data_IF_458132068010
#
_entry.id   IF_458132068010
#
_cell.length_a   1.000
_cell.length_b   1.000
_cell.length_c   1.000
_cell.angle_alpha   90.00
_cell.angle_beta   90.00
_cell.angle_gamma   90.00
#
_symmetry.space_group_name_H-M   'P 1'
#
loop_
_entity.id
_entity.type
_entity.pdbx_description
1 polymer ?
#
# COMPACT_ATOMS: atom_id res chain seq x y z
N UNK A 1 87.40 -31.57 27.02
CA UNK A 1 85.81 -31.68 26.23
C UNK A 1 85.29 -30.21 25.95
N UNK A 2 85.52 -29.65 25.44
CA UNK A 2 84.56 -28.51 24.92
C UNK A 2 83.26 -28.56 24.04
N UNK A 3 82.04 -27.94 25.07
CA UNK A 3 80.43 -28.30 24.55
C UNK A 3 80.59 -27.03 23.79
N UNK A 4 80.50 -27.23 22.27
CA UNK A 4 80.21 -26.21 20.49
C UNK A 4 78.61 -25.76 21.71
N UNK A 5 78.26 -24.50 22.06
CA UNK A 5 76.95 -24.31 21.79
C UNK A 5 76.66 -23.68 20.05
N UNK A 6 75.43 -24.24 19.46
CA UNK A 6 75.33 -24.16 18.02
C UNK A 6 74.45 -22.98 18.37
N UNK A 7 73.98 -21.44 17.87
CA UNK A 7 72.95 -20.94 18.26
C UNK A 7 72.53 -20.41 16.82
N UNK A 8 71.17 -21.05 16.88
CA UNK A 8 70.51 -21.11 15.71
C UNK A 8 69.57 -20.00 15.69
N UNK A 9 69.81 -19.03 14.93
CA UNK A 9 69.25 -17.76 14.41
C UNK A 9 67.84 -18.06 13.87
N UNK A 10 66.81 -17.80 14.22
CA UNK A 10 65.61 -18.17 13.56
C UNK A 10 65.03 -16.86 12.84
N UNK A 11 65.20 -16.37 11.85
CA UNK A 11 64.46 -15.30 10.96
C UNK A 11 63.24 -15.42 10.48
N UNK A 12 62.49 -15.11 11.58
CA UNK A 12 60.97 -14.73 11.31
C UNK A 12 60.93 -13.64 9.89
N UNK A 13 60.76 -14.41 8.95
CA UNK A 13 60.11 -13.24 7.35
C UNK A 13 58.39 -13.22 7.72
N UNK A 14 58.21 -12.07 7.74
CA UNK A 14 56.92 -11.22 8.14
C UNK A 14 56.20 -11.15 6.56
N UNK A 15 55.92 -12.06 5.89
CA UNK A 15 55.36 -11.44 5.11
C UNK A 15 53.68 -10.63 4.79
N UNK A 16 54.17 -9.72 4.68
CA UNK A 16 52.59 -8.45 4.73
C UNK A 16 52.09 -8.70 3.52
N UNK A 17 51.11 -9.34 3.88
CA UNK A 17 49.79 -9.53 2.40
C UNK A 17 49.32 -8.10 2.88
N UNK A 18 49.50 -7.47 1.82
CA UNK A 18 48.76 -6.17 1.51
C UNK A 18 47.65 -6.99 1.34
N UNK A 19 46.78 -7.50 1.25
CA UNK A 19 45.39 -7.66 0.42
C UNK A 19 44.66 -6.39 0.41
N UNK A 20 44.89 -5.88 -1.00
CA UNK A 20 43.82 -5.07 -1.50
C UNK A 20 42.44 -5.84 -1.81
N UNK A 21 42.11 -5.18 -0.09
CA UNK A 21 40.35 -5.31 -0.32
C UNK A 21 39.92 -4.52 -1.14
N UNK A 22 39.44 -4.93 -2.36
CA UNK A 22 38.51 -3.97 -3.15
C UNK A 22 37.48 -4.36 -1.95
N UNK A 23 36.78 -2.77 -2.06
CA UNK A 23 35.77 -2.56 -1.38
C UNK A 23 34.80 -2.55 -2.35
N UNK A 24 34.10 -3.85 -2.42
CA UNK A 24 32.73 -4.26 -3.34
C UNK A 24 32.16 -2.82 -2.53
N UNK A 25 31.75 -1.85 -3.67
CA UNK A 25 30.77 -0.97 -3.10
C UNK A 25 29.06 -1.82 -3.09
N UNK A 26 28.80 -1.86 -2.13
CA UNK A 26 27.96 -2.26 -1.44
C UNK A 26 26.26 -1.91 -1.91
N UNK A 27 26.58 -0.85 -3.16
CA UNK A 27 25.23 -0.27 -3.35
C UNK A 27 24.10 0.73 -2.52
N UNK A 28 23.69 1.62 -2.75
CA UNK A 28 22.99 2.61 -1.87
C UNK A 28 21.32 1.60 -1.57
N UNK A 29 20.72 1.33 -0.47
CA UNK A 29 20.17 0.27 -0.59
C UNK A 29 18.72 1.45 0.62
N UNK A 30 17.47 1.34 -0.02
CA UNK A 30 16.14 2.02 0.93
C UNK A 30 15.23 1.07 1.41
N UNK A 31 14.61 1.24 2.06
CA UNK A 31 13.21 0.41 2.47
C UNK A 31 11.97 1.10 2.25
N UNK A 32 11.25 1.33 1.63
CA UNK A 32 9.26 1.39 1.73
C UNK A 32 8.79 0.24 2.14
N UNK A 33 7.93 0.54 2.98
CA UNK A 33 7.12 -0.29 3.85
C UNK A 33 5.78 0.23 4.16
N UNK A 34 4.96 -0.47 4.20
CA UNK A 34 3.23 0.11 4.21
C UNK A 34 2.10 -0.31 3.39
N UNK A 35 1.42 -0.11 3.34
CA UNK A 35 0.24 -0.12 2.09
C UNK A 35 0.35 -0.79 1.06
N UNK A 36 -0.87 -2.41 1.42
CA UNK A 36 -0.56 -2.75 0.30
C UNK A 36 -1.48 -2.67 -1.09
N UNK A 37 -1.92 -1.54 -0.68
CA UNK A 37 -2.63 -1.24 -1.77
C UNK A 37 -1.68 -0.35 -2.63
N UNK A 38 -0.94 -0.09 -2.50
CA UNK A 38 -0.08 1.22 -2.79
C UNK A 38 1.39 0.17 -3.28
N UNK A 39 1.67 -0.52 -2.76
CA UNK A 39 2.67 -1.48 -3.03
C UNK A 39 3.10 -1.66 -4.50
N UNK A 40 1.67 -2.18 -5.39
CA UNK A 40 2.03 -2.30 -6.67
C UNK A 40 2.71 -1.57 -7.54
N UNK A 41 2.26 -0.21 -7.40
CA UNK A 41 2.89 0.96 -8.25
C UNK A 41 4.52 0.85 -7.69
N UNK A 42 4.70 1.14 -6.41
CA UNK A 42 6.12 1.08 -5.74
C UNK A 42 6.43 -0.03 -6.10
N UNK A 43 6.08 -0.90 -6.44
CA UNK A 43 7.40 -2.25 -6.84
C UNK A 43 7.83 -1.77 -8.54
N UNK A 44 6.63 -1.91 -9.16
CA UNK A 44 6.99 -1.51 -10.60
C UNK A 44 8.00 -0.58 -10.70
N UNK A 45 8.09 0.71 -10.03
CA UNK A 45 8.94 2.36 -10.52
C UNK A 45 10.06 1.45 -9.71
N UNK A 46 10.30 0.75 -8.12
CA UNK A 46 11.33 0.09 -8.20
C UNK A 46 12.00 -0.47 -8.94
N UNK A 47 11.15 -1.21 -9.45
CA UNK A 47 11.62 -2.41 -10.65
C UNK A 47 12.37 -1.35 -12.11
N UNK A 48 11.64 -0.10 -12.21
CA UNK A 48 12.20 0.32 -13.59
C UNK A 48 13.29 1.65 -12.98
N UNK A 49 13.41 1.97 -11.59
CA UNK A 49 14.21 2.84 -11.47
C UNK A 49 15.81 1.93 -11.11
N UNK A 50 15.60 0.72 -10.27
CA UNK A 50 16.77 -0.07 -10.02
C UNK A 50 17.45 -0.59 -11.72
N UNK A 51 16.67 -0.89 -12.39
CA UNK A 51 17.10 -0.88 -14.06
C UNK A 51 17.89 0.10 -14.86
N UNK A 52 17.26 1.36 -14.09
CA UNK A 52 18.08 2.39 -14.90
C UNK A 52 19.52 3.18 -13.57
N UNK A 53 19.55 2.75 -12.59
CA UNK A 53 20.43 2.68 -11.41
C UNK A 53 21.39 2.20 -11.26
N UNK A 54 22.23 1.63 -11.68
CA UNK A 54 22.96 0.18 -11.01
C UNK A 54 23.72 0.33 -9.63
N UNK A 55 23.13 -0.57 -8.86
CA UNK A 55 24.07 -0.18 -7.53
C UNK A 55 23.04 0.39 -6.33
N UNK A 56 22.31 0.67 -6.54
CA UNK A 56 20.61 1.57 -6.16
C UNK A 56 19.42 0.47 -6.15
N UNK A 57 19.11 0.40 -4.87
CA UNK A 57 18.29 -0.91 -4.64
C UNK A 57 16.84 0.03 -3.82
N UNK A 58 15.73 -0.72 -3.88
CA UNK A 58 14.62 -0.10 -3.09
C UNK A 58 14.37 -1.07 -2.78
N UNK A 59 13.79 -1.76 -1.79
CA UNK A 59 13.45 -2.99 -1.07
C UNK A 59 11.54 -2.44 -0.65
N UNK A 60 10.80 -3.29 -1.40
CA UNK A 60 9.61 -2.51 -0.86
C UNK A 60 8.79 -3.75 -0.13
N UNK A 61 8.29 -3.41 0.68
CA UNK A 61 7.49 -4.34 1.24
C UNK A 61 5.98 -4.01 2.03
N UNK A 62 5.19 -5.23 1.69
CA UNK A 62 3.66 -4.70 2.42
C UNK A 62 3.42 -4.67 3.95
N UNK A 63 2.53 -4.79 4.66
CA UNK A 63 1.93 -4.75 5.96
C UNK A 63 1.24 -3.99 6.28
N UNK A 64 0.53 -3.41 5.53
CA UNK A 64 -0.74 -2.07 5.47
C UNK A 64 -0.21 -0.85 6.28
N UNK A 65 -0.77 0.06 6.21
CA UNK A 65 -0.50 2.00 6.44
C UNK A 65 -0.13 2.01 7.40
N UNK A 66 -0.88 1.17 8.72
CA UNK A 66 -0.57 1.80 10.01
C UNK A 66 1.15 0.63 10.19
N UNK A 67 1.64 -0.06 9.93
CA UNK A 67 3.05 -0.53 10.10
C UNK A 67 3.71 0.62 9.13
N UNK A 68 3.78 1.20 8.04
CA UNK A 68 4.33 1.90 7.24
C UNK A 68 4.64 3.25 8.20
N UNK A 69 3.60 4.05 8.68
CA UNK A 69 3.80 5.45 9.42
C UNK A 69 4.75 4.98 10.67
N UNK A 70 4.33 4.15 11.02
CA UNK A 70 5.24 3.44 12.63
C UNK A 70 6.48 3.50 12.17
N UNK A 71 7.07 2.91 10.99
CA UNK A 71 8.34 2.42 10.86
C UNK A 71 8.87 3.75 10.33
N UNK A 72 8.18 4.16 9.44
CA UNK A 72 8.80 6.02 9.13
C UNK A 72 8.98 7.31 10.09
N UNK A 73 7.81 6.80 11.00
CA UNK A 73 8.22 7.69 12.68
C UNK A 73 9.22 7.42 13.12
N UNK A 74 9.70 6.22 13.22
CA UNK A 74 10.90 5.95 14.39
C UNK A 74 12.28 5.65 13.51
N UNK A 75 12.05 6.37 12.23
CA UNK A 75 13.25 6.15 11.56
C UNK A 75 13.92 4.23 11.04
N UNK A 76 12.89 3.59 11.41
CA UNK A 76 13.24 2.28 11.00
C UNK A 76 13.64 1.88 9.36
N UNK A 77 12.65 2.76 8.56
CA UNK A 77 12.86 2.58 7.46
C UNK A 77 12.73 3.76 6.75
N UNK A 78 13.47 4.10 5.54
CA UNK A 78 13.31 5.39 4.47
C UNK A 78 11.94 5.60 4.84
N UNK A 79 10.91 5.01 3.96
CA UNK A 79 9.62 5.56 3.51
C UNK A 79 8.90 4.77 3.89
N UNK A 80 7.46 5.39 4.41
CA UNK A 80 6.52 5.01 5.06
C UNK A 80 4.97 5.00 3.89
N UNK A 81 4.71 3.95 3.39
CA UNK A 81 3.96 3.31 2.43
C UNK A 81 2.44 3.52 3.68
N UNK A 82 1.23 4.66 2.82
CA UNK A 82 -0.19 4.46 3.42
C UNK A 82 -1.07 5.48 2.60
N UNK A 83 -2.18 4.62 2.62
CA UNK A 83 -3.46 4.92 1.74
C UNK A 83 -4.31 6.22 2.96
N UNK A 84 -3.72 6.31 4.52
CA UNK A 84 -4.15 7.79 5.42
C UNK A 84 -3.20 8.56 5.63
N UNK A 85 -3.49 9.76 5.54
CA UNK A 85 -3.23 10.73 6.35
C UNK A 85 -2.53 10.27 7.58
N UNK A 86 -1.59 10.92 8.13
CA UNK A 86 -0.42 10.24 8.99
C UNK A 86 -1.85 11.22 10.38
N UNK A 87 -1.96 11.89 9.79
CA UNK A 87 -3.31 12.63 11.08
C UNK A 87 -4.26 11.64 11.82
N UNK A 88 -4.18 10.70 10.48
CA UNK A 88 -6.36 9.90 10.77
C UNK A 88 -5.45 9.03 11.87
N UNK A 89 -4.13 8.71 11.81
CA UNK A 89 -3.35 7.34 12.60
C UNK A 89 -2.95 8.10 14.05
N UNK A 90 -3.83 7.22 15.06
CA UNK A 90 -3.65 7.37 16.12
C UNK A 90 -2.17 6.84 16.97
N UNK A 91 -0.97 7.51 17.77
CA UNK A 91 -0.21 7.73 17.70
C UNK A 91 1.16 7.66 16.94
N UNK A 92 0.76 8.45 15.65
CA UNK A 92 1.50 9.29 14.93
C UNK A 92 1.70 10.43 15.02
N UNK A 93 3.15 10.91 15.10
CA UNK A 93 3.19 12.28 15.26
C UNK A 93 3.62 12.70 13.91
N UNK A 94 2.00 12.97 12.90
CA UNK A 94 2.36 13.56 11.70
C UNK A 94 2.97 14.92 11.45
N UNK A 95 3.43 15.73 12.45
CA UNK A 95 4.18 16.83 12.06
C UNK A 95 5.60 16.76 11.80
N UNK A 96 5.99 15.46 12.64
CA UNK A 96 7.58 14.95 12.24
C UNK A 96 7.56 14.01 10.86
N UNK A 97 6.53 13.84 10.16
CA UNK A 97 6.64 13.10 8.65
C UNK A 97 6.56 14.26 7.60
N UNK A 98 7.02 14.22 6.12
CA UNK A 98 6.88 14.45 4.84
C UNK A 98 5.96 14.03 4.53
N UNK A 99 4.55 14.28 3.73
CA UNK A 99 3.78 13.81 3.03
C UNK A 99 4.19 14.01 1.65
N UNK A 100 3.92 12.98 1.29
CA UNK A 100 4.72 12.63 -0.87
C UNK A 100 3.47 12.09 -1.47
N UNK A 101 2.20 12.90 -1.99
CA UNK A 101 1.17 12.14 -2.39
C UNK A 101 1.97 11.75 -3.29
N UNK A 102 1.94 10.25 -4.22
CA UNK A 102 2.36 10.05 -5.03
C UNK A 102 1.10 9.18 -6.28
N UNK A 103 -0.13 9.13 -5.75
CA UNK A 103 -1.25 9.02 -6.76
C UNK A 103 -2.81 8.75 -5.79
N UNK A 104 -3.59 8.59 -6.40
CA UNK A 104 -5.22 8.49 -5.82
C UNK A 104 -5.89 7.08 -5.85
N UNK A 105 -6.30 6.38 -5.19
CA UNK A 105 -7.01 5.02 -5.83
C UNK A 105 -8.51 5.16 -5.34
N UNK A 106 -9.31 4.48 -5.80
CA UNK A 106 -10.19 3.96 -5.63
C UNK A 106 -10.55 2.47 -4.98
N UNK A 107 -11.30 2.55 -4.04
CA UNK A 107 -11.76 1.23 -3.11
C UNK A 107 -12.81 1.14 -3.36
N UNK A 108 -13.02 -0.49 -3.87
CA UNK A 108 -14.77 -1.03 -4.34
C UNK A 108 -14.92 -2.42 -3.57
N UNK A 109 -15.92 -2.51 -2.80
CA UNK A 109 -17.02 -3.75 -2.57
C UNK A 109 -16.27 -4.86 -3.61
N UNK A 110 -15.54 -6.26 -3.17
CA UNK A 110 -15.64 -7.06 -3.98
C UNK A 110 -15.75 -8.41 -3.53
N UNK A 111 -16.63 -8.86 -4.45
CA UNK A 111 -17.96 -10.45 -4.60
C UNK A 111 -17.41 -11.60 -5.25
N UNK A 112 -17.86 -13.20 -4.95
CA UNK A 112 -17.55 -14.13 -5.85
C UNK A 112 -18.68 -13.97 -6.29
N UNK A 113 -18.35 -14.35 -7.54
CA UNK A 113 -18.97 -14.26 -9.03
C UNK A 113 -20.30 -15.48 -8.82
N UNK A 114 -20.67 -16.39 -7.54
CA UNK A 114 -21.75 -16.68 -7.61
C UNK A 114 -23.00 -15.74 -6.61
N UNK A 115 -22.55 -14.55 -6.40
CA UNK A 115 -23.55 -13.80 -5.33
C UNK A 115 -24.57 -13.48 -6.44
N UNK A 116 -24.27 -12.95 -7.56
CA UNK A 116 -24.98 -12.94 -8.69
C UNK A 116 -25.85 -11.20 -8.21
N UNK A 117 -25.21 -10.41 -8.09
CA UNK A 117 -25.52 -8.76 -8.07
C UNK A 117 -24.32 -7.96 -8.85
N UNK A 118 -24.54 -7.17 -9.19
CA UNK A 118 -23.96 -6.03 -9.63
C UNK A 118 -24.02 -4.41 -9.25
N UNK A 119 -25.22 -4.09 -8.52
CA UNK A 119 -25.19 -3.36 -7.74
C UNK A 119 -25.95 -3.64 -6.27
N UNK A 120 -25.80 -2.52 -5.28
CA UNK A 120 -26.29 -2.44 -3.67
C UNK A 120 -26.59 -1.28 -3.47
N UNK A 121 -27.39 -1.00 -2.65
CA UNK A 121 -27.64 0.49 -1.84
C UNK A 121 -26.13 0.58 -0.88
N UNK A 122 -25.64 1.81 -0.51
CA UNK A 122 -25.05 2.21 0.43
C UNK A 122 -25.44 1.49 1.74
N UNK A 123 -26.93 1.90 1.94
CA UNK A 123 -27.35 1.05 2.84
C UNK A 123 -27.37 0.06 3.68
N UNK A 124 -27.19 -0.68 2.37
CA UNK A 124 -27.86 -2.81 2.67
C UNK A 124 -26.35 -3.04 2.41
N UNK A 125 -24.76 -2.29 2.03
CA UNK A 125 -23.56 -2.23 1.65
C UNK A 125 -23.21 -2.37 3.96
N UNK A 126 -23.73 -1.30 3.80
CA UNK A 126 -23.32 -0.98 5.47
C UNK A 126 -23.65 -1.82 6.59
N UNK A 127 -25.49 -1.90 6.23
CA UNK A 127 -25.39 -3.43 6.87
C UNK A 127 -24.97 -4.68 6.87
N UNK A 128 -24.67 -5.10 6.10
CA UNK A 128 -23.95 -6.31 5.35
C UNK A 128 -22.48 -6.27 6.89
N UNK A 129 -21.94 -5.56 6.12
CA UNK A 129 -20.51 -5.12 7.08
C UNK A 129 -20.75 -4.80 8.62
N UNK A 130 -21.60 -4.33 8.70
CA UNK A 130 -22.14 -4.32 10.19
C UNK A 130 -22.81 -5.78 10.89
N UNK A 131 -23.20 -6.75 9.91
CA UNK A 131 -23.77 -7.93 10.19
C UNK A 131 -25.30 -8.14 10.74
N UNK A 132 -26.12 -7.08 10.18
CA UNK A 132 -27.53 -7.16 10.34
C UNK A 132 -27.74 -7.85 9.01
N UNK A 133 -27.25 -7.79 7.62
CA UNK A 133 -27.80 -8.80 6.62
C UNK A 133 -26.78 -9.59 6.69
N UNK A 134 -26.74 -10.94 6.68
CA UNK A 134 -26.14 -12.12 6.62
C UNK A 134 -26.64 -12.89 5.19
N UNK A 135 -27.66 -12.54 4.60
CA UNK A 135 -27.63 -14.03 3.73
C UNK A 135 -28.21 -12.89 2.37
N UNK A 136 -27.18 -12.91 1.01
CA UNK A 136 -27.40 -12.53 -0.09
C UNK A 136 -28.75 -12.23 -0.93
N UNK A 137 -29.75 -12.86 -0.86
CA UNK A 137 -31.31 -13.03 -1.15
C UNK A 137 -31.93 -11.82 -0.93
N UNK A 138 -31.47 -11.09 0.96
CA UNK A 138 -31.99 -10.12 1.11
C UNK A 138 -31.69 -8.55 0.59
N UNK A 139 -30.68 -8.67 -0.03
CA UNK A 139 -30.55 -7.61 -1.12
C UNK A 139 -30.61 -8.06 -2.68
N UNK A 140 -31.50 -9.16 -2.91
CA UNK A 140 -31.63 -9.14 -4.41
C UNK A 140 -30.47 -10.60 -4.92
N UNK A 141 -29.66 -10.96 -4.57
CA UNK A 141 -28.94 -11.89 -4.72
C UNK A 141 -28.89 -13.48 -4.60
N UNK A 142 -28.52 -14.04 -4.64
CA UNK A 142 -28.21 -15.94 -4.36
C UNK A 142 -28.55 -15.92 -3.06
N UNK A 143 -30.02 -16.97 -3.12
CA UNK A 143 -29.72 -17.66 -1.87
C UNK A 143 -28.87 -18.39 -0.87
N UNK A 144 -27.87 -17.62 -0.41
CA UNK A 144 -26.55 -17.93 0.26
C UNK A 144 -26.02 -17.02 1.48
N UNK A 145 -25.43 -17.53 1.96
CA UNK A 145 -25.01 -16.90 3.25
C UNK A 145 -23.80 -16.04 3.13
N UNK A 146 -23.75 -14.50 3.39
CA UNK A 146 -22.83 -13.96 3.24
C UNK A 146 -21.92 -14.21 4.25
N UNK A 147 -20.25 -14.78 3.77
CA UNK A 147 -18.83 -14.67 3.91
C UNK A 147 -18.42 -13.35 4.03
N UNK A 148 -18.15 -13.09 5.10
CA UNK A 148 -17.60 -11.33 5.27
C UNK A 148 -15.96 -11.77 5.88
N UNK A 149 -15.24 -11.33 4.93
CA UNK A 149 -13.93 -10.98 4.87
C UNK A 149 -13.25 -10.01 5.07
N UNK A 150 -12.29 -9.37 6.51
CA UNK A 150 -12.07 -7.50 6.52
C UNK A 150 -10.64 -7.82 6.08
N UNK A 151 -10.27 -6.40 6.00
CA UNK A 151 -8.67 -6.43 6.25
C UNK A 151 -8.29 -6.11 7.73
N UNK A 152 -7.12 -6.47 8.34
CA UNK A 152 -6.48 -6.65 9.02
C UNK A 152 -7.03 -4.60 9.67
N UNK A 153 -6.38 -4.65 11.08
CA UNK A 153 -6.74 -3.10 11.82
C UNK A 153 -5.63 -2.42 11.17
N UNK A 154 -4.72 -2.63 10.82
CA UNK A 154 -3.58 -1.64 10.55
C UNK A 154 -3.80 -1.57 8.95
N UNK A 155 -4.58 -1.99 8.26
CA UNK A 155 -4.97 -1.60 6.65
C UNK A 155 -5.67 -0.50 6.43
N UNK A 156 -4.99 0.66 5.88
CA UNK A 156 -5.55 2.05 5.56
C UNK A 156 -6.92 1.98 4.57
N UNK A 157 -6.19 0.92 3.64
CA UNK A 157 -8.17 0.51 3.12
C UNK A 157 -9.04 0.45 3.54
N UNK A 158 -9.23 -0.46 4.74
CA UNK A 158 -9.90 -0.70 5.84
C UNK A 158 -10.46 0.70 6.74
N UNK A 159 -9.56 1.10 6.62
CA UNK A 159 -9.51 2.44 7.30
C UNK A 159 -10.93 3.36 6.35
N UNK A 160 -9.99 4.07 5.11
CA UNK A 160 -11.11 4.16 4.01
C UNK A 160 -12.32 3.98 3.95
N UNK A 161 -12.25 2.67 4.20
CA UNK A 161 -14.04 1.80 3.49
C UNK A 161 -14.88 2.27 5.11
N UNK A 162 -14.41 1.56 6.15
CA UNK A 162 -15.10 2.12 7.72
C UNK A 162 -15.30 3.61 7.31
N UNK A 163 -14.73 4.46 7.18
CA UNK A 163 -14.96 5.39 7.16
C UNK A 163 -15.87 5.88 5.91
N UNK A 164 -15.49 5.83 4.56
CA UNK A 164 -17.13 6.04 3.87
C UNK A 164 -17.91 5.09 3.89
N UNK A 165 -17.98 3.88 4.02
CA UNK A 165 -19.20 2.81 3.97
C UNK A 165 -19.87 2.78 5.17
N UNK A 166 -18.97 2.91 6.39
CA UNK A 166 -19.73 2.92 7.69
C UNK A 166 -19.60 4.17 8.55
N UNK A 167 -19.63 5.25 8.14
CA UNK A 167 -19.78 6.46 8.61
C UNK A 167 -18.56 6.18 9.96
N UNK A 168 -17.56 5.71 9.62
CA UNK A 168 -16.63 5.26 11.00
C UNK A 168 -16.93 4.30 11.96
N UNK A 169 -17.56 3.33 11.49
CA UNK A 169 -18.00 2.32 12.49
C UNK A 169 -16.85 1.87 12.12
N UNK A 170 -16.55 0.61 13.65
CA UNK A 170 -16.26 -0.66 13.01
C UNK A 170 -16.89 -2.01 11.99
N UNK A 171 -16.32 -2.69 11.43
CA UNK A 171 -16.53 -3.58 10.65
C UNK A 171 -16.76 -4.48 12.01
N UNK A 172 -17.89 -5.65 11.69
CA UNK A 172 -18.47 -6.56 12.33
C UNK A 172 -17.23 -7.87 12.15
N UNK A 173 -16.93 -8.55 13.96
CA UNK A 173 -15.33 -9.14 13.67
C UNK A 173 -15.59 -10.51 12.56
N UNK A 174 -14.72 -10.45 11.75
CA UNK A 174 -14.64 -11.61 10.36
C UNK A 174 -13.56 -12.12 10.21
N UNK A 175 -13.18 -13.37 9.76
CA UNK A 175 -11.63 -13.24 9.26
C UNK A 175 -11.01 -12.39 8.36
N UNK A 176 -9.76 -12.01 9.07
CA UNK A 176 -9.10 -10.99 8.36
C UNK A 176 -8.23 -11.20 7.92
N UNK A 177 -7.27 -10.33 6.43
CA UNK A 177 -6.22 -10.52 6.25
C UNK A 177 -5.63 -9.20 6.04
N UNK A 178 -4.36 -9.35 6.12
CA UNK A 178 -3.74 -8.15 6.27
C UNK A 178 -3.10 -7.70 4.46
N UNK A 179 -3.48 -8.28 3.28
CA UNK A 179 -2.72 -8.36 2.15
C UNK A 179 -3.83 -8.06 0.75
N UNK A 180 -3.87 -7.52 0.49
CA UNK A 180 -5.19 -6.73 -0.21
C UNK A 180 -5.18 -7.92 -1.87
N UNK A 181 -4.11 -8.80 -2.00
CA UNK A 181 -3.97 -10.02 -3.03
C UNK A 181 -4.59 -11.10 -2.36
N UNK A 182 -4.44 -11.41 -1.17
CA UNK A 182 -4.62 -12.60 -0.25
C UNK A 182 -6.65 -12.12 -0.50
N UNK A 183 -6.81 -10.91 0.15
CA UNK A 183 -8.19 -10.79 0.61
C UNK A 183 -8.83 -11.26 -1.14
N UNK A 184 -8.57 -11.04 -2.08
CA UNK A 184 -9.25 -10.97 -3.36
C UNK A 184 -9.25 -11.89 -3.67
N UNK A 185 -7.82 -13.16 -3.79
CA UNK A 185 -8.03 -14.45 -3.71
C UNK A 185 -8.70 -15.09 -3.38
N UNK A 186 -9.12 -15.37 -1.82
CA UNK A 186 -10.35 -15.96 -0.93
C UNK A 186 -11.37 -15.35 -1.14
N UNK A 187 -11.67 -13.78 -1.53
CA UNK A 187 -12.98 -13.62 -2.49
C UNK A 187 -13.65 -14.55 -3.43
N UNK A 188 -12.13 -14.82 -4.65
CA UNK A 188 -12.99 -15.24 -5.92
C UNK A 188 -12.95 -16.80 -5.53
N UNK A 189 -12.35 -17.66 -4.24
CA UNK A 189 -12.32 -19.11 -4.08
C UNK A 189 -13.35 -19.42 -2.96
N UNK A 190 -14.21 -18.14 -2.32
CA UNK A 190 -15.31 -18.67 -1.77
C UNK A 190 -16.43 -17.87 -1.93
N UNK A 191 -17.80 -18.98 -2.47
CA UNK A 191 -19.03 -18.49 -2.77
C UNK A 191 -19.50 -17.71 -1.93
N UNK A 192 -20.10 -16.83 -1.66
CA UNK A 192 -20.94 -16.22 -1.07
C UNK A 192 -20.00 -14.87 -0.49
N UNK A 193 -18.83 -14.47 -0.51
CA UNK A 193 -17.98 -13.94 -0.36
C UNK A 193 -17.79 -12.55 -0.25
N UNK A 194 -17.25 -11.39 0.41
CA UNK A 194 -17.85 -10.18 0.27
C UNK A 194 -16.03 -9.41 0.96
N UNK A 195 -15.63 -8.55 0.20
CA UNK A 195 -14.56 -7.77 0.74
C UNK A 195 -14.40 -6.43 0.15
N UNK A 196 -13.26 -6.04 0.49
CA UNK A 196 -13.03 -4.31 -0.45
C UNK A 196 -11.33 -4.66 -1.12
N UNK A 197 -10.88 -3.83 -2.06
CA UNK A 197 -10.21 -3.49 -2.13
C UNK A 197 -9.76 -2.32 -3.42
N UNK A 198 -8.59 -1.59 -3.22
CA UNK A 198 -7.68 -0.72 -4.09
C UNK A 198 -8.54 -1.15 -5.63
N UNK A 199 -8.81 -0.55 -6.85
CA UNK A 199 -8.80 -0.74 -7.98
C UNK A 199 -8.05 -1.65 -8.43
N UNK A 200 -7.13 -0.91 -7.86
CA UNK A 200 -5.76 -1.28 -8.63
C UNK A 200 -5.49 -3.05 -8.82
N UNK A 201 -6.63 -3.76 -7.39
CA UNK A 201 -6.34 -5.46 -7.12
C UNK A 201 -7.45 -6.16 -7.76
N UNK A 202 -8.43 -5.39 -8.41
CA UNK A 202 -9.78 -5.62 -8.98
C UNK A 202 -8.96 -6.60 -10.66
N UNK A 203 -9.70 -7.67 -10.67
CA UNK A 203 -9.25 -8.87 -11.45
C UNK A 203 -10.58 -9.87 -12.14
N UNK A 204 -10.45 -10.36 -13.50
CA UNK A 204 -11.77 -11.17 -13.82
C UNK A 204 -11.43 -12.35 -12.68
N UNK A 205 -11.42 -11.97 -11.44
CA UNK A 205 -11.59 -13.19 -10.66
C UNK A 205 -12.59 -12.94 -9.74
N UNK A 206 -13.23 -11.81 -9.38
CA UNK A 206 -13.87 -11.15 -8.55
C UNK A 206 -14.71 -10.42 -9.24
N UNK A 207 -16.15 -10.05 -9.15
CA UNK A 207 -17.15 -9.28 -9.48
C UNK A 207 -16.87 -7.49 -8.68
N UNK A 208 -16.85 -6.78 -8.98
CA UNK A 208 -16.87 -5.08 -8.56
C UNK A 208 -18.69 -4.98 -8.17
N UNK A 209 -19.38 -4.27 -7.19
CA UNK A 209 -20.74 -3.73 -7.08
C UNK A 209 -20.47 -2.10 -7.55
N UNK A 210 -21.68 -1.43 -8.01
CA UNK A 210 -21.85 -0.64 -8.40
C UNK A 210 -22.47 0.08 -6.95
N UNK A 211 -22.43 1.38 -6.20
CA UNK A 211 -23.28 1.28 -5.15
C UNK A 211 -24.12 2.82 -5.38
N UNK A 212 -25.08 2.40 -5.28
CA UNK A 212 -26.59 3.20 -5.47
C UNK A 212 -26.33 3.91 -7.13
N UNK A 213 -26.35 2.97 -7.65
CA UNK A 213 -25.98 2.95 -9.52
C UNK A 213 -25.00 3.49 -10.04
N UNK A 214 -24.00 3.51 -9.14
CA UNK A 214 -22.97 4.64 -9.70
C UNK A 214 -21.85 3.21 -9.47
N UNK A 215 -20.83 3.28 -10.75
CA UNK A 215 -19.95 2.55 -10.76
C UNK A 215 -18.59 2.83 -10.43
N UNK A 216 -17.74 1.99 -9.96
CA UNK A 216 -16.38 2.36 -9.50
C UNK A 216 -15.57 2.51 -10.69
N UNK A 217 -15.18 3.74 -10.61
CA UNK A 217 -14.43 4.07 -12.46
C UNK A 217 -13.79 5.03 -11.58
N UNK A 218 -12.43 5.54 -12.08
CA UNK A 218 -12.05 6.21 -12.23
C UNK A 218 -11.86 7.78 -12.17
N UNK A 219 -12.92 8.01 -13.26
CA UNK A 219 -13.94 9.08 -13.93
C UNK A 219 -14.65 9.80 -12.69
N UNK A 220 -15.45 8.73 -11.86
CA UNK A 220 -16.35 8.85 -10.41
C UNK A 220 -15.69 9.22 -9.37
N UNK A 221 -14.43 8.40 -9.22
CA UNK A 221 -13.35 9.41 -8.34
C UNK A 221 -13.35 10.42 -8.34
N UNK A 222 -12.69 10.88 -9.52
CA UNK A 222 -12.26 12.30 -9.88
C UNK A 222 -12.91 13.58 -9.70
N UNK A 223 -13.96 12.93 -9.62
CA UNK A 223 -15.62 14.43 -9.33
C UNK A 223 -16.02 13.76 -7.84
N UNK A 224 -15.56 12.62 -7.43
CA UNK A 224 -16.12 12.21 -5.66
C UNK A 224 -17.68 11.71 -6.20
N UNK A 225 -18.18 11.70 -7.18
CA UNK A 225 -19.47 10.45 -7.39
C UNK A 225 -18.97 9.07 -6.56
N UNK A 226 -18.27 8.74 -7.20
CA UNK A 226 -17.38 7.40 -5.65
C UNK A 226 -16.86 7.96 -5.00
N UNK A 227 -17.42 8.08 -4.25
CA UNK A 227 -16.55 8.88 -2.41
C UNK A 227 -15.32 7.86 -1.78
N UNK A 228 -15.63 6.33 -1.95
CA UNK A 228 -14.86 5.76 -1.41
C UNK A 228 -13.65 5.56 -2.33
N UNK A 229 -12.57 6.81 -1.50
CA UNK A 229 -10.90 6.99 -2.30
C UNK A 229 -10.42 7.53 -1.65
N UNK A 230 -9.18 7.29 -0.89
CA UNK A 230 -7.93 7.48 -0.53
C UNK A 230 -6.65 8.28 -1.59
N UNK A 231 -5.92 9.25 -0.70
CA UNK A 231 -4.58 9.54 -1.20
C UNK A 231 -3.67 8.18 -1.07
N UNK A 232 -2.77 8.06 -2.06
CA UNK A 232 -1.59 7.23 -1.62
C UNK A 232 -0.68 7.87 -1.28
N UNK A 233 0.50 7.87 0.00
CA UNK A 233 0.79 8.81 0.36
C UNK A 233 2.62 7.58 0.74
N UNK A 234 3.66 8.52 0.16
CA UNK A 234 5.04 7.93 0.49
C UNK A 234 5.40 9.02 1.86
N UNK A 235 5.65 8.82 3.04
CA UNK A 235 5.70 9.79 4.03
C UNK A 235 7.61 9.41 4.59
N UNK A 236 8.19 10.50 4.53
CA UNK A 236 9.61 10.56 4.80
C UNK A 236 9.43 11.10 6.34
N UNK A 237 10.61 10.59 7.11
CA UNK A 237 10.73 11.53 8.10
C UNK A 237 11.85 12.58 8.07
N UNK A 238 11.26 13.84 7.88
CA UNK A 238 11.67 14.88 7.69
C UNK A 238 12.19 15.24 6.03
N UNK A 239 12.49 15.76 5.60
CA UNK A 239 13.08 16.32 3.97
C UNK A 239 14.27 15.15 4.19
N UNK A 240 13.22 14.32 2.29
CA UNK A 240 14.23 13.17 2.27
C UNK A 240 15.41 13.50 1.38
N UNK A 241 16.79 12.86 1.79
CA UNK A 241 17.83 13.19 0.90
C UNK A 241 18.55 11.63 0.25
N UNK A 242 19.14 11.76 -0.44
CA UNK A 242 19.94 10.86 -1.33
C UNK A 242 18.85 9.99 -2.35
N UNK A 243 19.22 8.55 -2.04
CA UNK A 243 18.20 8.08 -2.96
C UNK A 243 17.10 8.02 -2.60
N UNK A 244 16.58 8.62 -1.38
CA UNK A 244 14.91 8.58 -1.09
C UNK A 244 14.76 9.36 -1.92
N UNK A 245 15.26 10.69 -1.99
CA UNK A 245 15.00 11.90 -2.33
C UNK A 245 14.63 11.72 -4.12
N UNK A 246 15.91 11.20 -4.28
CA UNK A 246 15.90 10.75 -6.26
C UNK A 246 14.78 10.13 -6.24
N UNK A 247 14.48 8.81 -5.79
CA UNK A 247 13.31 7.09 -5.87
C UNK A 247 11.74 8.52 -5.86
N UNK A 248 11.65 9.26 -4.79
CA UNK A 248 10.55 10.14 -4.10
C UNK A 248 10.28 11.13 -5.86
N UNK A 249 11.49 11.69 -6.57
CA UNK A 249 11.38 12.58 -7.45
C UNK A 249 11.21 11.83 -8.99
N UNK A 250 11.68 10.50 -8.70
CA UNK A 250 11.16 10.01 -9.94
C UNK A 250 10.03 9.15 -10.05
N UNK A 251 9.24 8.83 -9.11
CA UNK A 251 7.74 8.34 -8.76
C UNK A 251 6.78 9.54 -9.20
N UNK A 252 7.30 10.25 -8.73
CA UNK A 252 6.60 11.92 -9.08
C UNK A 252 6.66 12.72 -10.23
N UNK A 253 7.59 12.08 -11.28
CA UNK A 253 8.22 12.45 -12.63
C UNK A 253 6.85 12.57 -13.78
N UNK A 254 6.52 13.07 -14.72
CA UNK A 254 6.05 13.23 -15.32
C UNK A 254 5.89 11.87 -16.13
N UNK A 255 6.85 11.59 -16.37
CA UNK A 255 7.33 10.05 -16.88
C UNK A 255 6.38 8.61 -16.42
N UNK A 256 6.22 8.60 -15.35
CA UNK A 256 5.58 8.11 -14.24
C UNK A 256 4.33 8.24 -13.99
N UNK A 257 4.21 9.43 -13.90
CA UNK A 257 2.78 10.18 -13.83
C UNK A 257 1.74 10.18 -14.75
N UNK A 258 1.81 10.38 -15.76
CA UNK A 258 1.27 10.02 -17.21
C UNK A 258 0.98 8.54 -17.75
N UNK A 259 1.47 7.88 -17.24
CA UNK A 259 1.91 6.04 -18.12
C UNK A 259 1.38 5.24 -16.88
N UNK A 260 2.53 4.95 -15.95
CA UNK A 260 2.58 3.95 -15.16
C UNK A 260 1.24 3.93 -13.62
N UNK A 261 0.88 5.51 -13.52
CA UNK A 261 0.27 5.45 -12.55
C UNK A 261 -1.01 4.58 -12.94
N UNK A 262 -1.82 5.60 -14.27
CA UNK A 262 -3.07 5.06 -14.91
C UNK A 262 -3.08 3.38 -15.29
N UNK A 263 -1.69 2.87 -15.75
CA UNK A 263 -1.64 1.91 -16.60
C UNK A 263 -2.09 0.46 -15.28
N UNK A 264 -1.42 0.82 -13.89
CA UNK A 264 -1.26 0.11 -12.71
C UNK A 264 -3.26 0.48 -11.95
N UNK A 265 -3.85 1.20 -12.16
CA UNK A 265 -5.49 0.71 -11.78
C UNK A 265 -4.89 2.37 -10.73
N UNK A 266 -3.98 2.93 -10.94
CA UNK A 266 -4.32 4.20 -9.89
C UNK A 266 -4.26 5.74 -10.72
N UNK A 267 -4.87 6.58 -9.49
CA UNK A 267 -5.07 7.80 -10.28
C UNK A 267 -4.27 9.15 -10.39
N UNK A 268 -3.26 9.71 -11.19
CA UNK A 268 -2.56 10.85 -11.09
C UNK A 268 -3.00 12.11 -9.51
N UNK A 269 -2.17 12.65 -8.91
CA UNK A 269 -3.25 13.23 -8.53
C UNK A 269 -4.06 14.55 -8.93
N UNK A 270 -2.61 14.76 -10.49
CA UNK A 270 -3.09 15.83 -10.90
C UNK A 270 -4.59 15.76 -12.16
N UNK A 271 -5.18 14.49 -11.97
CA UNK A 271 -6.48 14.33 -12.72
C UNK A 271 -7.74 14.93 -11.48
N UNK A 272 -7.48 14.69 -10.38
CA UNK A 272 -8.04 14.77 -9.35
C UNK A 272 -8.95 16.10 -9.38
N UNK A 273 -10.02 16.32 -9.23
CA UNK A 273 -11.42 17.76 -9.57
C UNK A 273 -11.62 17.70 -8.76
N UNK A 274 -11.21 17.36 -7.39
CA UNK A 274 -11.23 17.55 -5.84
C UNK A 274 -9.71 17.45 -4.70
N UNK A 275 -9.99 17.65 -3.95
CA UNK A 275 -9.38 18.08 -2.85
C UNK A 275 -9.70 16.87 -1.31
N UNK A 276 -9.16 16.31 -0.94
CA UNK A 276 -9.92 16.18 0.64
C UNK A 276 -8.60 15.89 1.33
N UNK A 277 -8.49 16.38 2.51
CA UNK A 277 -8.14 16.50 3.69
C UNK A 277 -8.33 15.27 4.87
N UNK A 278 -7.26 15.66 5.95
CA UNK A 278 -6.97 14.23 7.30
C UNK A 278 -8.87 14.30 7.64
N UNK A 279 -9.18 15.48 7.72
CA UNK A 279 -10.31 15.54 7.90
C UNK A 279 -11.63 15.37 7.04
N UNK A 280 -11.29 14.55 6.14
CA UNK A 280 -12.19 14.38 5.41
C UNK A 280 -13.02 15.43 4.59
N UNK A 281 -12.66 16.89 4.83
CA UNK A 281 -13.42 17.90 3.76
C UNK A 281 -12.75 17.61 2.60
N UNK A 282 -14.17 17.98 1.55
CA UNK A 282 -13.85 17.53 0.48
C UNK A 282 -13.67 18.87 -0.13
N UNK A 283 -12.99 19.84 -1.11
CA UNK A 283 -13.11 21.11 -1.73
C UNK A 283 -12.72 20.88 -2.97
N UNK A 284 -13.14 21.73 -4.14
CA UNK A 284 -13.48 21.97 -5.64
C UNK A 284 -11.88 22.45 -5.60
N UNK A 285 -10.93 21.91 -6.82
CA UNK A 285 -10.01 22.36 -7.53
C UNK A 285 -10.03 22.88 -8.58
N UNK A 286 -10.92 22.76 -9.50
CA UNK A 286 -11.42 23.24 -10.81
C UNK A 286 -12.72 24.16 -10.89
#
# INVERSE_FOLDING_TARGET
>A
MKKLKINLFLVFTTVLLSGCAKWVDQGESITAVGSSALQPLVETVAEMYQNNNSGQFINVQGGGSGTGLSQVQSGAVQIGNSDLFAEEKSGIDASALVDHRVAAVGITPIVNKEVGISDIAMKDLKKIFLGEITNWKEVGGADQPIVLLNRASGSGTRGTFEQWVLDGAVSKRAQEQDSSGMVRQIVGDTPGAISYVAFSYVTDEVDTLSIDGVEPTDKNVTTNEWPIWSYEHMYTKGEPEGLTKDFLAFILSDEIQSSIVSELGYIPVADMQIERDAHGNVVSTK
#
